data_IF_981868452603
#
_entry.id   IF_981868452603
#
_cell.length_a   1.000
_cell.length_b   1.000
_cell.length_c   1.000
_cell.angle_alpha   90.00
_cell.angle_beta   90.00
_cell.angle_gamma   90.00
#
_symmetry.space_group_name_H-M   'P 1'
#
loop_
_entity.id
_entity.type
_entity.pdbx_description
1 polymer ?
#
# COMPACT_ATOMS: atom_id res chain seq x y z
N UNK A 1 -22.47 -24.21 37.70
CA UNK A 1 -21.61 -24.16 35.65
C UNK A 1 -22.21 -22.67 35.58
N UNK A 2 -21.53 -21.81 35.55
CA UNK A 2 -20.53 -21.02 33.92
C UNK A 2 -21.58 -21.25 32.72
N UNK A 3 -22.11 -19.64 32.59
CA UNK A 3 -20.69 -19.15 31.95
C UNK A 3 -21.06 -17.71 32.33
N UNK A 4 -19.86 -16.95 32.01
CA UNK A 4 -20.24 -15.74 32.68
C UNK A 4 -20.66 -14.29 31.39
N UNK A 5 -21.40 -13.40 32.01
CA UNK A 5 -22.06 -11.85 31.26
C UNK A 5 -20.05 -11.82 30.49
N UNK A 6 -20.29 -11.31 29.13
CA UNK A 6 -19.47 -11.06 28.55
C UNK A 6 -20.11 -9.77 27.77
N UNK A 7 -20.27 -8.59 28.75
CA UNK A 7 -20.58 -7.42 28.53
C UNK A 7 -19.75 -6.50 28.05
N UNK A 8 -19.36 -5.96 26.76
CA UNK A 8 -18.20 -5.35 26.16
C UNK A 8 -17.97 -3.92 27.14
N UNK A 9 -17.18 -3.75 28.16
CA UNK A 9 -16.70 -2.40 28.34
C UNK A 9 -15.40 -2.28 27.72
N UNK A 10 -15.10 -1.59 26.96
CA UNK A 10 -13.43 -1.19 26.47
C UNK A 10 -13.21 -0.18 27.53
N UNK A 11 -12.66 -0.38 28.61
CA UNK A 11 -11.86 0.51 29.36
C UNK A 11 -10.74 1.33 28.88
N UNK A 12 -10.28 2.63 28.80
CA UNK A 12 -9.09 2.97 28.81
C UNK A 12 -7.58 2.73 29.45
N UNK A 13 -7.43 1.70 29.01
CA UNK A 13 -5.86 1.24 29.93
C UNK A 13 -4.64 1.99 30.01
N UNK A 14 -4.48 3.66 30.59
CA UNK A 14 -3.78 4.37 31.03
C UNK A 14 -2.47 3.51 31.15
N UNK A 15 -1.26 3.15 30.35
CA UNK A 15 -0.08 2.62 30.70
C UNK A 15 0.43 3.71 31.68
N UNK A 16 0.60 3.10 32.72
CA UNK A 16 1.79 3.56 33.87
C UNK A 16 2.85 3.31 33.32
N UNK A 17 3.97 3.85 32.79
CA UNK A 17 5.11 3.47 32.61
C UNK A 17 5.83 3.56 33.95
N UNK A 18 6.24 2.40 34.40
CA UNK A 18 6.92 2.05 35.98
C UNK A 18 8.08 3.02 36.37
N UNK A 19 8.23 3.03 37.42
CA UNK A 19 9.07 4.17 38.39
C UNK A 19 10.15 3.42 37.70
N UNK A 20 11.32 3.90 37.83
CA UNK A 20 13.07 3.54 37.31
C UNK A 20 13.52 3.91 38.90
N UNK A 21 14.28 3.41 39.66
CA UNK A 21 14.76 3.73 41.16
C UNK A 21 15.73 4.78 40.74
N UNK A 22 16.03 6.05 41.00
CA UNK A 22 16.94 6.92 40.79
C UNK A 22 17.79 6.77 42.05
N UNK A 23 18.84 5.99 41.84
CA UNK A 23 19.93 5.44 42.63
C UNK A 23 20.83 6.61 42.54
N UNK A 24 20.94 7.12 44.30
CA UNK A 24 22.69 7.82 44.59
C UNK A 24 23.76 8.35 43.41
N UNK A 25 23.26 9.92 42.83
CA UNK A 25 23.77 10.75 42.50
C UNK A 25 23.19 12.09 43.25
N UNK A 26 22.86 11.95 44.66
CA UNK A 26 22.95 13.08 45.11
C UNK A 26 24.06 13.80 45.91
N UNK A 27 25.17 12.98 46.23
CA UNK A 27 26.04 13.71 46.83
C UNK A 27 27.47 13.63 46.36
N UNK A 28 27.79 15.09 46.06
CA UNK A 28 28.87 15.73 45.53
C UNK A 28 28.69 16.67 44.36
N UNK A 29 27.62 17.64 44.44
CA UNK A 29 28.30 18.59 43.54
C UNK A 29 28.28 19.99 44.26
N UNK A 30 28.27 20.29 45.57
CA UNK A 30 28.25 21.93 46.56
C UNK A 30 29.82 22.50 46.22
N UNK A 31 29.43 23.37 45.79
CA UNK A 31 30.80 24.08 45.72
C UNK A 31 31.17 24.48 43.96
N UNK A 32 30.47 25.22 43.29
CA UNK A 32 31.05 26.12 41.85
C UNK A 32 29.89 27.56 41.92
N UNK A 33 30.23 28.13 42.99
CA UNK A 33 29.67 29.63 42.81
C UNK A 33 29.34 30.39 41.49
N UNK A 34 27.64 30.51 41.21
CA UNK A 34 27.68 31.80 39.93
C UNK A 34 28.28 31.68 38.93
N UNK A 35 26.66 31.32 37.39
CA UNK A 35 26.54 32.62 36.95
C UNK A 35 25.21 32.64 36.77
N UNK A 36 24.16 33.58 37.26
CA UNK A 36 23.49 34.46 37.19
C UNK A 36 23.05 34.99 36.35
N UNK A 37 22.04 34.08 34.73
CA UNK A 37 21.70 34.82 34.10
C UNK A 37 20.47 36.04 34.61
N UNK A 38 21.07 36.95 34.23
CA UNK A 38 20.77 38.18 34.60
C UNK A 38 19.65 38.56 33.36
N UNK A 39 17.98 38.44 33.91
CA UNK A 39 16.76 38.86 32.96
C UNK A 39 17.41 40.12 33.08
N UNK A 40 18.13 40.80 31.85
CA UNK A 40 17.64 42.20 31.65
C UNK A 40 16.71 42.31 30.60
N UNK A 41 15.50 42.88 31.14
CA UNK A 41 14.63 43.72 30.08
C UNK A 41 15.06 45.10 29.38
N UNK A 42 15.98 45.20 28.62
CA UNK A 42 16.77 46.18 28.45
C UNK A 42 17.05 46.03 26.73
N UNK A 43 17.43 46.84 26.28
CA UNK A 43 18.05 47.57 24.59
C UNK A 43 18.81 46.22 24.82
N UNK A 44 19.87 45.70 23.85
CA UNK A 44 20.96 44.97 23.30
C UNK A 44 22.24 45.41 23.51
N UNK A 45 22.93 45.32 24.78
CA UNK A 45 24.10 46.25 24.81
C UNK A 45 25.46 45.61 25.20
N UNK A 46 25.19 44.33 24.23
CA UNK A 46 26.67 43.57 23.89
C UNK A 46 27.79 44.34 23.52
N UNK A 47 28.67 44.77 24.00
CA UNK A 47 29.93 45.08 23.89
C UNK A 47 31.09 44.84 22.96
N UNK A 48 30.88 43.44 22.21
CA UNK A 48 31.64 42.71 21.56
C UNK A 48 30.54 42.53 19.85
N UNK A 49 29.65 42.74 20.19
CA UNK A 49 28.77 42.75 18.74
C UNK A 49 28.49 44.37 18.08
N UNK A 50 29.38 44.32 16.77
CA UNK A 50 28.77 45.50 16.41
C UNK A 50 27.74 45.52 15.49
N UNK A 51 26.93 46.76 15.20
CA UNK A 51 25.48 47.16 14.48
C UNK A 51 25.89 46.47 13.15
N UNK A 52 27.22 46.05 12.39
CA UNK A 52 27.12 46.53 11.15
C UNK A 52 27.46 44.60 11.27
N UNK A 53 27.58 43.92 12.15
CA UNK A 53 27.53 42.55 11.95
C UNK A 53 26.55 41.54 11.55
N UNK A 54 26.90 40.56 10.89
CA UNK A 54 26.29 39.24 10.58
C UNK A 54 25.29 38.90 11.29
N UNK A 55 25.39 39.35 12.26
CA UNK A 55 24.62 38.08 13.72
C UNK A 55 23.64 38.87 14.17
N UNK A 56 24.30 40.22 14.14
CA UNK A 56 23.55 41.47 15.09
C UNK A 56 21.86 41.38 15.59
N UNK A 57 21.17 41.25 13.69
CA UNK A 57 20.24 41.32 13.60
C UNK A 57 19.45 40.20 14.20
N UNK A 58 19.89 38.77 14.68
CA UNK A 58 19.77 37.86 14.78
C UNK A 58 19.30 37.22 16.40
N UNK A 59 20.74 37.70 16.77
CA UNK A 59 20.83 38.27 18.25
C UNK A 59 19.97 38.92 19.04
N UNK A 60 19.77 40.37 18.60
CA UNK A 60 18.65 41.27 18.68
C UNK A 60 17.68 40.71 18.97
N UNK A 61 17.16 40.05 17.73
CA UNK A 61 15.50 38.85 17.92
C UNK A 61 15.71 38.29 19.54
N UNK A 62 16.51 37.22 19.91
CA UNK A 62 16.53 36.54 20.48
C UNK A 62 16.99 37.00 21.93
N UNK A 63 17.68 37.83 22.01
CA UNK A 63 17.69 39.49 23.04
C UNK A 63 16.07 40.10 23.79
N UNK A 64 15.85 40.54 22.61
CA UNK A 64 14.62 41.86 22.61
C UNK A 64 13.76 41.17 22.96
N UNK A 65 13.31 40.51 21.77
CA UNK A 65 11.65 39.97 21.56
C UNK A 65 11.78 38.39 22.57
N UNK A 66 12.56 37.57 22.53
CA UNK A 66 12.43 35.97 22.93
C UNK A 66 12.84 36.24 24.03
N UNK A 67 13.74 36.83 24.67
CA UNK A 67 14.52 36.85 26.19
C UNK A 67 15.16 35.41 26.63
N UNK A 68 15.80 35.02 25.05
CA UNK A 68 16.35 33.37 25.63
C UNK A 68 17.36 33.73 25.26
N UNK A 69 17.98 34.40 25.16
CA UNK A 69 19.97 34.63 24.98
C UNK A 69 19.77 35.72 26.39
N UNK A 70 20.81 35.03 27.04
CA UNK A 70 21.49 36.24 28.31
C UNK A 70 23.18 36.26 27.75
N UNK A 71 23.51 37.34 27.63
CA UNK A 71 24.58 37.70 27.74
C UNK A 71 25.78 36.89 28.93
N UNK A 72 27.11 36.88 29.11
CA UNK A 72 28.17 36.79 29.88
C UNK A 72 27.85 38.29 30.76
N UNK A 73 28.33 37.99 32.16
CA UNK A 73 28.54 39.03 33.08
C UNK A 73 29.10 40.00 32.79
N UNK A 74 30.12 39.86 32.10
CA UNK A 74 30.97 40.92 31.49
C UNK A 74 30.20 42.07 30.24
N UNK A 75 28.96 41.92 30.39
CA UNK A 75 28.26 42.55 29.21
C UNK A 75 28.63 41.85 27.33
N UNK A 76 29.32 40.77 27.42
CA UNK A 76 29.71 39.73 25.92
C UNK A 76 28.98 39.13 25.51
N UNK A 77 28.80 38.69 24.33
CA UNK A 77 28.41 37.91 24.06
C UNK A 77 29.16 36.36 23.44
N UNK A 78 30.27 37.00 23.27
CA UNK A 78 31.36 35.70 23.21
C UNK A 78 31.21 35.00 21.95
N UNK A 79 30.22 35.23 20.60
CA UNK A 79 29.90 34.60 20.08
C UNK A 79 31.50 33.71 18.64
N UNK A 80 32.51 34.74 18.56
CA UNK A 80 33.92 33.55 18.32
C UNK A 80 34.79 32.88 19.10
N UNK A 81 34.23 32.37 19.86
CA UNK A 81 34.72 31.22 21.23
C UNK A 81 33.76 30.09 20.81
N UNK A 82 34.73 28.81 20.70
CA UNK A 82 33.51 27.22 20.75
C UNK A 82 32.96 27.35 21.68
N UNK A 83 31.37 27.19 21.33
CA UNK A 83 30.52 26.47 22.38
C UNK A 83 30.48 25.47 22.88
N UNK A 84 30.34 25.18 23.94
CA UNK A 84 30.37 23.69 25.05
C UNK A 84 29.05 23.03 24.19
N UNK A 85 29.43 21.63 24.61
CA UNK A 85 27.72 20.83 24.38
C UNK A 85 26.78 21.30 25.50
N UNK A 86 27.17 21.62 26.40
CA UNK A 86 26.27 21.50 28.09
C UNK A 86 25.66 23.26 27.81
N UNK A 87 26.32 24.50 27.35
CA UNK A 87 25.98 25.59 26.59
C UNK A 87 25.28 25.67 25.97
N UNK A 88 25.21 24.60 24.97
CA UNK A 88 24.40 24.65 23.85
C UNK A 88 23.01 24.24 23.98
N UNK A 89 23.26 23.00 25.08
CA UNK A 89 21.85 22.39 25.69
C UNK A 89 21.13 23.16 26.44
N UNK A 90 21.77 24.21 27.28
CA UNK A 90 20.96 25.02 28.19
C UNK A 90 20.49 26.08 27.45
N UNK A 91 20.79 26.52 26.01
CA UNK A 91 20.55 27.36 25.38
C UNK A 91 19.16 26.97 24.64
N UNK A 92 19.02 25.76 23.97
CA UNK A 92 17.86 25.18 23.28
C UNK A 92 17.15 24.87 23.90
N UNK A 93 17.06 24.19 25.65
CA UNK A 93 16.11 24.21 26.69
C UNK A 93 15.26 25.34 26.66
N UNK A 94 15.95 26.73 26.71
CA UNK A 94 15.35 27.85 27.06
C UNK A 94 14.74 28.25 25.94
N UNK A 95 15.03 28.39 24.66
CA UNK A 95 14.51 28.18 23.44
C UNK A 95 12.82 27.47 23.42
N UNK A 96 13.20 26.02 24.00
CA UNK A 96 11.90 24.97 23.74
C UNK A 96 10.79 25.91 24.50
N UNK A 97 11.28 26.20 25.92
CA UNK A 97 10.45 26.55 26.67
C UNK A 97 10.03 28.10 26.20
N UNK A 98 10.40 28.62 25.71
CA UNK A 98 9.26 29.73 25.30
C UNK A 98 9.23 29.59 24.14
N UNK A 99 9.23 28.59 22.75
CA UNK A 99 8.19 28.05 22.21
C UNK A 99 7.05 27.42 22.42
N UNK A 100 7.06 26.69 23.63
CA UNK A 100 6.22 26.20 24.08
C UNK A 100 5.22 27.57 24.75
N UNK A 101 5.62 28.33 25.46
CA UNK A 101 5.04 29.31 25.92
C UNK A 101 4.25 29.99 24.75
N UNK A 102 4.53 30.52 23.81
CA UNK A 102 4.21 31.01 22.36
C UNK A 102 3.59 30.67 22.04
N UNK A 103 3.53 29.34 21.84
CA UNK A 103 2.49 28.04 21.61
C UNK A 103 1.12 27.99 22.18
N UNK A 104 1.53 28.23 23.76
CA UNK A 104 0.23 28.09 24.75
C UNK A 104 -0.49 29.05 24.75
N UNK A 105 0.22 30.67 25.06
CA UNK A 105 -0.51 31.79 24.33
C UNK A 105 -0.99 32.02 23.12
N UNK A 106 -1.04 31.51 22.01
CA UNK A 106 -1.61 31.25 21.59
C UNK A 106 -1.63 32.60 19.85
N UNK A 107 -0.42 32.83 19.74
CA UNK A 107 -0.28 33.19 18.54
C UNK A 107 0.50 32.58 17.70
N UNK A 108 -0.12 31.81 16.71
CA UNK A 108 0.84 31.57 15.61
C UNK A 108 1.13 32.90 14.53
N UNK A 109 2.29 32.89 14.83
CA UNK A 109 2.50 34.40 14.11
C UNK A 109 1.86 33.78 12.14
N UNK A 110 1.43 34.43 12.20
CA UNK A 110 0.39 34.57 10.34
C UNK A 110 -0.42 33.73 10.11
N UNK A 111 -1.12 32.88 11.17
CA UNK A 111 -2.64 32.08 10.38
C UNK A 111 -3.39 33.24 10.98
N UNK A 112 -4.30 34.13 10.10
CA UNK A 112 -5.47 34.46 10.11
C UNK A 112 -6.93 34.30 10.86
N UNK A 113 -7.78 34.45 11.30
CA UNK A 113 -8.68 33.73 11.19
C UNK A 113 -9.85 33.59 9.93
N UNK A 114 -9.06 35.10 8.87
CA UNK A 114 -9.73 34.73 7.71
C UNK A 114 -9.04 33.67 6.84
N UNK A 115 -7.87 32.84 6.68
CA UNK A 115 -7.03 32.04 6.29
C UNK A 115 -7.51 30.99 7.00
N UNK A 116 -8.18 30.57 7.93
CA UNK A 116 -8.86 29.32 8.75
C UNK A 116 -10.86 29.15 8.10
N UNK A 117 -11.04 30.43 7.71
CA UNK A 117 -12.35 30.71 7.24
C UNK A 117 -12.36 30.43 5.52
N UNK A 118 -11.51 30.87 5.16
CA UNK A 118 -10.72 30.15 3.85
C UNK A 118 -10.49 28.57 3.18
N UNK A 119 -9.75 28.12 4.35
CA UNK A 119 -9.33 26.47 4.29
C UNK A 119 -10.90 25.73 4.62
N UNK A 120 -11.44 26.29 5.60
CA UNK A 120 -12.57 25.36 6.21
C UNK A 120 -13.64 25.49 4.72
N UNK A 121 -13.95 26.68 4.07
CA UNK A 121 -14.81 26.61 2.51
C UNK A 121 -14.57 26.10 1.47
N UNK A 122 -13.10 26.09 1.62
CA UNK A 122 -12.31 25.25 0.22
C UNK A 122 -12.24 23.94 1.06
N UNK A 123 -12.04 23.57 2.28
CA UNK A 123 -12.39 21.75 2.23
C UNK A 123 -13.83 21.67 1.96
N UNK A 124 -14.86 22.09 2.11
CA UNK A 124 -16.21 21.73 2.40
C UNK A 124 -16.87 21.75 0.86
N UNK A 125 -16.09 22.09 -0.03
CA UNK A 125 -16.40 22.27 -1.50
C UNK A 125 -15.80 21.22 -1.96
N UNK A 126 -14.83 20.69 -1.49
CA UNK A 126 -13.74 19.60 -2.08
C UNK A 126 -14.33 18.57 -1.29
N UNK A 127 -14.96 18.36 -0.11
CA UNK A 127 -15.89 17.23 0.15
C UNK A 127 -16.83 17.51 -0.86
N UNK A 128 -18.06 17.76 -0.92
CA UNK A 128 -19.14 18.02 -1.94
C UNK A 128 -18.69 17.36 -3.15
N UNK A 129 -17.66 17.52 -4.01
CA UNK A 129 -17.03 17.77 -4.95
C UNK A 129 -16.52 15.79 -4.79
N UNK A 130 -16.17 15.39 -3.67
CA UNK A 130 -15.55 14.12 -3.48
C UNK A 130 -17.48 13.50 -3.49
N UNK A 131 -17.86 13.76 -2.79
CA UNK A 131 -19.52 12.82 -2.55
C UNK A 131 -20.19 13.11 -3.95
N UNK A 132 -19.89 14.05 -4.73
CA UNK A 132 -20.66 13.45 -6.27
C UNK A 132 -19.55 12.79 -6.99
N UNK A 133 -18.28 12.88 -7.08
CA UNK A 133 -17.87 11.74 -7.72
C UNK A 133 -17.64 10.47 -7.32
N UNK A 134 -17.64 10.15 -5.80
CA UNK A 134 -18.14 8.38 -5.13
C UNK A 134 -19.41 8.41 -5.58
N UNK A 135 -20.75 9.16 -6.21
CA UNK A 135 -21.94 8.93 -6.44
C UNK A 135 -21.66 8.01 -7.94
N UNK A 136 -20.97 9.31 -8.43
CA UNK A 136 -20.87 8.73 -10.06
C UNK A 136 -19.98 7.47 -10.25
N UNK A 137 -19.12 6.99 -9.44
CA UNK A 137 -18.01 5.99 -9.81
C UNK A 137 -19.16 5.15 -8.82
N UNK A 138 -20.12 5.07 -7.79
CA UNK A 138 -21.36 4.08 -7.46
C UNK A 138 -22.07 3.63 -8.66
N UNK A 139 -22.19 4.50 -9.82
CA UNK A 139 -23.56 4.46 -10.72
C UNK A 139 -22.95 3.47 -11.91
N UNK A 140 -21.56 4.27 -11.87
CA UNK A 140 -20.33 3.50 -13.14
C UNK A 140 -20.08 2.04 -12.76
N UNK A 141 -20.14 1.38 -11.44
CA UNK A 141 -19.48 0.19 -11.23
C UNK A 141 -21.33 -0.76 -11.02
N UNK A 142 -22.60 0.39 -10.85
CA UNK A 142 -23.80 -0.56 -10.80
C UNK A 142 -24.12 -0.76 -12.41
N UNK A 143 -23.55 0.22 -13.26
CA UNK A 143 -23.90 0.08 -14.91
C UNK A 143 -23.07 -0.90 -15.61
N UNK A 144 -21.69 -1.28 -15.01
CA UNK A 144 -20.56 -2.00 -15.13
C UNK A 144 -21.24 -3.63 -14.92
N UNK A 145 -21.96 -4.03 -13.60
CA UNK A 145 -22.02 -5.08 -13.08
C UNK A 145 -23.19 -5.64 -13.71
N UNK A 146 -24.16 -4.41 -14.52
CA UNK A 146 -25.58 -4.93 -15.37
C UNK A 146 -24.64 -5.72 -16.88
N UNK A 147 -24.14 -4.63 -17.50
CA UNK A 147 -23.52 -5.26 -18.81
C UNK A 147 -22.90 -6.14 -18.78
N UNK A 148 -22.05 -6.65 -17.62
CA UNK A 148 -21.34 -7.87 -17.50
C UNK A 148 -22.53 -8.97 -17.14
N UNK A 149 -23.44 -8.53 -16.62
CA UNK A 149 -24.84 -9.68 -16.42
C UNK A 149 -25.60 -9.87 -17.78
N UNK A 150 -25.49 -8.94 -18.27
CA UNK A 150 -26.26 -8.89 -20.10
C UNK A 150 -25.44 -9.69 -20.71
N UNK A 151 -23.89 -9.55 -20.55
CA UNK A 151 -22.65 -10.41 -21.82
C UNK A 151 -22.97 -11.49 -21.27
N UNK A 152 -23.02 -11.88 -20.11
CA UNK A 152 -23.38 -13.39 -19.44
C UNK A 152 -24.13 -14.63 -19.71
N UNK A 153 -25.20 -13.99 -19.85
CA UNK A 153 -26.77 -13.64 -20.44
C UNK A 153 -26.84 -14.01 -21.99
N UNK A 154 -25.83 -13.35 -22.50
CA UNK A 154 -25.52 -13.51 -24.05
C UNK A 154 -24.75 -14.89 -24.68
N UNK A 155 -23.60 -15.13 -23.63
CA UNK A 155 -22.74 -16.15 -23.19
C UNK A 155 -23.23 -17.36 -23.58
N UNK A 156 -24.57 -17.67 -22.20
CA UNK A 156 -25.20 -18.62 -22.49
C UNK A 156 -26.07 -19.12 -23.30
N UNK A 157 -26.59 -18.56 -23.91
CA UNK A 157 -27.45 -18.14 -25.46
C UNK A 157 -26.27 -18.46 -26.46
N UNK A 158 -25.00 -17.89 -26.43
CA UNK A 158 -24.47 -18.09 -27.57
C UNK A 158 -23.14 -19.83 -27.46
N UNK A 159 -23.38 -20.31 -26.11
CA UNK A 159 -23.09 -21.26 -25.87
C UNK A 159 -24.10 -22.73 -25.80
N UNK A 160 -25.13 -22.15 -25.48
CA UNK A 160 -26.08 -23.38 -26.07
C UNK A 160 -26.72 -23.30 -27.46
N UNK A 161 -26.35 -22.60 -28.52
CA UNK A 161 -26.68 -22.76 -29.72
C UNK A 161 -25.27 -23.15 -30.55
N UNK A 162 -23.97 -24.23 -29.68
CA UNK A 162 -23.13 -24.44 -29.90
C UNK A 162 -23.27 -25.90 -30.16
N UNK A 163 -22.97 -26.33 -31.30
CA UNK A 163 -23.41 -27.95 -31.30
C UNK A 163 -22.06 -28.72 -30.32
N UNK A 164 -22.21 -29.69 -29.89
CA UNK A 164 -22.02 -30.69 -28.81
C UNK A 164 -21.08 -31.53 -30.25
N UNK A 165 -19.79 -31.04 -30.84
CA UNK A 165 -19.09 -32.08 -31.33
C UNK A 165 -18.00 -33.59 -30.43
N UNK A 166 -18.60 -34.33 -30.96
CA UNK A 166 -17.78 -35.52 -30.66
C UNK A 166 -17.04 -36.28 -31.32
N UNK A 167 -15.70 -36.22 -31.63
CA UNK A 167 -14.93 -37.15 -32.44
C UNK A 167 -14.73 -38.07 -31.95
N UNK A 168 -14.96 -39.49 -32.45
CA UNK A 168 -14.96 -40.52 -32.01
C UNK A 168 -13.77 -41.80 -33.22
N UNK A 169 -12.93 -42.61 -33.30
CA UNK A 169 -12.36 -43.88 -33.69
C UNK A 169 -11.88 -44.77 -33.69
N UNK A 170 -11.70 -46.06 -34.34
CA UNK A 170 -11.58 -47.28 -34.33
C UNK A 170 -10.15 -47.42 -35.42
N UNK A 171 -9.23 -48.29 -34.86
CA UNK A 171 -8.20 -48.72 -35.63
C UNK A 171 -8.71 -50.10 -35.66
N UNK A 172 -8.26 -51.01 -36.73
CA UNK A 172 -8.16 -52.04 -36.60
C UNK A 172 -6.62 -52.87 -37.51
N UNK A 173 -6.02 -54.07 -36.45
CA UNK A 173 -5.12 -54.50 -37.32
C UNK A 173 -5.70 -55.95 -37.30
N UNK A 174 -5.44 -56.53 -38.43
CA UNK A 174 -6.07 -57.85 -39.09
C UNK A 174 -4.49 -58.59 -39.62
N UNK A 175 -4.16 -59.84 -38.35
CA UNK A 175 -2.98 -60.64 -38.77
C UNK A 175 -3.48 -61.81 -39.06
N UNK A 176 -3.30 -62.40 -39.99
CA UNK A 176 -3.72 -63.96 -40.41
C UNK A 176 -3.04 -64.47 -40.12
N UNK A 177 -2.64 -65.43 -39.16
CA UNK A 177 -1.43 -66.61 -39.05
C UNK A 177 -2.12 -67.88 -40.15
N UNK A 178 -1.02 -68.03 -40.85
CA UNK A 178 -1.02 -69.19 -42.29
C UNK A 178 -1.20 -70.61 -41.42
N UNK A 179 -1.82 -71.50 -41.10
CA UNK A 179 -2.03 -72.79 -40.67
C UNK A 179 -2.12 -73.23 -42.05
N UNK A 180 -0.93 -74.27 -42.11
CA UNK A 180 -0.82 -74.92 -43.38
C UNK A 180 -1.52 -76.05 -43.91
N UNK A 181 -3.20 -75.80 -44.64
CA UNK A 181 -3.63 -76.78 -44.68
C UNK A 181 -3.73 -77.02 -46.31
N UNK A 182 -2.29 -78.22 -46.76
CA UNK A 182 -1.89 -78.73 -47.46
C UNK A 182 -2.79 -79.29 -48.50
N UNK A 183 -3.56 -78.21 -49.37
CA UNK A 183 -4.64 -78.90 -51.02
C UNK A 183 -3.52 -78.26 -52.24
N UNK A 184 -3.69 -79.58 -52.41
CA UNK A 184 -3.12 -78.63 -54.30
C UNK A 184 -3.87 -78.31 -54.96
N UNK A 185 -4.32 -76.83 -55.01
CA UNK A 185 -5.14 -76.48 -56.47
C UNK A 185 -5.08 -74.72 -56.21
N UNK A 186 -5.50 -74.43 -54.99
CA UNK A 186 -5.45 -72.92 -54.70
C UNK A 186 -4.81 -72.39 -53.29
N UNK A 187 -3.61 -71.91 -53.65
CA UNK A 187 -3.17 -71.64 -51.92
C UNK A 187 -3.93 -69.46 -51.90
N UNK A 188 -4.59 -69.29 -51.28
CA UNK A 188 -5.03 -68.10 -51.15
C UNK A 188 -4.54 -67.48 -50.07
N UNK A 189 -3.34 -66.38 -50.39
CA UNK A 189 -2.54 -65.91 -49.24
C UNK A 189 -3.77 -64.87 -48.71
N UNK A 190 -4.10 -64.15 -47.61
CA UNK A 190 -5.03 -63.19 -46.96
C UNK A 190 -3.85 -62.55 -47.07
N UNK A 191 -3.78 -60.79 -47.34
CA UNK A 191 -2.70 -59.59 -47.21
C UNK A 191 -3.25 -59.06 -45.62
N UNK A 192 -2.12 -58.76 -44.98
CA UNK A 192 -2.22 -58.33 -43.60
C UNK A 192 -2.98 -56.54 -44.29
N UNK A 193 -3.66 -56.44 -42.86
CA UNK A 193 -5.12 -55.35 -43.03
C UNK A 193 -4.78 -54.47 -42.26
N UNK A 194 -4.98 -53.05 -42.75
CA UNK A 194 -4.42 -52.20 -41.47
C UNK A 194 -5.50 -51.39 -41.90
N UNK A 195 -6.46 -51.24 -40.76
CA UNK A 195 -7.74 -49.96 -41.10
C UNK A 195 -8.08 -49.18 -39.85
N UNK A 196 -7.63 -47.83 -40.34
CA UNK A 196 -8.41 -46.96 -39.62
C UNK A 196 -9.79 -45.81 -39.78
N UNK A 197 -10.36 -46.03 -38.90
CA UNK A 197 -11.84 -45.67 -39.22
C UNK A 197 -11.92 -44.31 -38.06
N UNK A 198 -12.24 -43.15 -38.77
CA UNK A 198 -12.26 -41.67 -37.51
C UNK A 198 -13.49 -41.40 -37.91
N UNK A 199 -14.22 -40.42 -37.29
CA UNK A 199 -14.98 -40.21 -37.26
C UNK A 199 -15.84 -38.49 -36.55
N UNK A 200 -16.23 -37.49 -36.30
CA UNK A 200 -17.07 -36.61 -35.89
C UNK A 200 -18.40 -36.77 -35.91
N UNK A 201 -19.26 -36.43 -34.79
CA UNK A 201 -20.85 -36.00 -35.25
C UNK A 201 -20.63 -35.14 -33.83
N UNK A 202 -21.24 -34.34 -34.81
CA UNK A 202 -22.12 -33.06 -33.53
C UNK A 202 -23.53 -33.23 -33.18
N UNK A 203 -24.17 -32.53 -32.65
CA UNK A 203 -25.54 -32.73 -32.64
C UNK A 203 -25.78 -30.93 -32.00
N UNK A 204 -26.68 -30.27 -32.41
CA UNK A 204 -27.63 -28.77 -32.11
C UNK A 204 -28.51 -28.91 -31.53
N UNK A 205 -28.55 -28.42 -30.33
CA UNK A 205 -29.84 -28.17 -29.83
C UNK A 205 -31.57 -28.06 -29.83
N UNK A 206 -31.52 -28.07 -32.24
CA UNK A 206 -32.66 -28.07 -32.19
C UNK A 206 -32.94 -29.61 -32.87
N UNK A 207 -32.18 -30.85 -32.09
CA UNK A 207 -31.98 -31.70 -32.60
C UNK A 207 -31.31 -32.46 -34.20
N UNK A 208 -30.72 -31.11 -34.90
CA UNK A 208 -30.01 -31.60 -35.96
C UNK A 208 -28.57 -32.43 -35.54
N UNK A 209 -28.35 -33.63 -36.14
CA UNK A 209 -27.18 -34.47 -36.28
C UNK A 209 -26.74 -33.81 -37.63
N UNK A 210 -25.01 -33.82 -37.38
CA UNK A 210 -24.06 -33.78 -38.44
C UNK A 210 -23.38 -34.61 -38.11
N UNK A 211 -22.66 -35.46 -39.19
CA UNK A 211 -21.01 -36.07 -38.51
C UNK A 211 -20.70 -36.54 -40.51
N UNK A 212 -18.83 -36.70 -40.04
CA UNK A 212 -18.54 -37.41 -41.25
C UNK A 212 -17.62 -38.27 -40.79
N UNK A 213 -17.45 -39.35 -41.55
CA UNK A 213 -16.54 -40.40 -41.13
C UNK A 213 -15.31 -40.78 -42.30
N UNK A 214 -14.17 -40.85 -42.06
CA UNK A 214 -12.89 -40.98 -42.55
C UNK A 214 -12.78 -42.87 -42.62
N UNK A 215 -12.88 -43.55 -43.54
CA UNK A 215 -12.03 -44.86 -43.81
C UNK A 215 -10.88 -44.73 -44.36
N UNK A 216 -9.76 -45.22 -43.87
CA UNK A 216 -8.60 -45.93 -44.27
C UNK A 216 -8.86 -47.64 -44.47
N UNK A 217 -8.07 -48.10 -45.86
CA UNK A 217 -7.70 -49.61 -45.79
C UNK A 217 -6.38 -49.59 -46.47
N UNK A 218 -5.75 -50.20 -45.47
CA UNK A 218 -4.40 -50.41 -46.58
C UNK A 218 -4.30 -52.56 -46.63
N UNK A 219 -4.34 -52.56 -47.86
CA UNK A 219 -3.72 -53.73 -47.59
C UNK A 219 -2.41 -54.29 -48.59
N UNK A 220 -1.57 -54.92 -48.07
CA UNK A 220 -0.26 -55.17 -48.66
C UNK A 220 -0.46 -56.19 -49.96
N UNK A 221 -0.18 -55.98 -51.01
CA UNK A 221 -0.76 -57.23 -51.65
C UNK A 221 0.63 -57.40 -52.12
N UNK A 222 0.79 -59.04 -51.01
CA UNK A 222 1.84 -59.67 -51.61
C UNK A 222 2.19 -60.46 -53.03
N UNK A 223 2.72 -59.26 -54.22
CA UNK A 223 2.66 -60.28 -55.24
C UNK A 223 3.63 -60.61 -55.64
N UNK A 224 4.17 -62.22 -55.29
CA UNK A 224 5.73 -62.55 -56.23
C UNK A 224 5.59 -62.85 -57.35
#
# INVERSE_FOLDING_TARGET
MKINKLLLTLALASVTVSQIPTNAYAAKVESTKSQVIVEDEGEMSFTDVSPSHWAYPAIKKLYEEYSVLGGFPDGTFRGNRNLSRYEFAAAVSKVMDKVEDLIAKGKPAGVTQADMDRLKKEFMTEMEDAQTELKRLAKDQQDMQKDLDDTKDQIDVVKDMLPKVKIHGESNFRMEVLTPNFTPANFEVNAPQVGLKLGFTGESKSGLAFGANLTTSLANDITN
#
